data_IF_757805743535
#
_entry.id   IF_757805743535
#
_cell.length_a   1.000
_cell.length_b   1.000
_cell.length_c   1.000
_cell.angle_alpha   90.00
_cell.angle_beta   90.00
_cell.angle_gamma   90.00
#
_symmetry.space_group_name_H-M   'P 1'
#
loop_
_entity.id
_entity.type
_entity.pdbx_description
1 polymer ?
#
# COMPACT_ATOMS: atom_id res chain seq x y z
N UNK A 1 12.07 -6.59 -8.67
CA UNK A 1 10.77 -6.79 -8.87
C UNK A 1 10.15 -6.81 -10.33
N UNK A 2 10.53 -5.26 -11.19
CA UNK A 2 10.04 -4.91 -12.31
C UNK A 2 10.34 -6.10 -13.36
N UNK A 3 11.47 -6.84 -13.31
CA UNK A 3 11.59 -7.80 -14.28
C UNK A 3 10.74 -9.10 -14.42
N UNK A 4 9.73 -9.28 -12.87
CA UNK A 4 9.23 -10.61 -12.95
C UNK A 4 7.78 -9.56 -13.83
N UNK A 5 8.19 -8.40 -14.09
CA UNK A 5 6.33 -8.00 -14.50
C UNK A 5 7.10 -7.69 -16.28
N UNK A 6 8.08 -7.70 -16.36
CA UNK A 6 8.14 -7.79 -17.82
C UNK A 6 7.52 -7.99 -18.63
N UNK A 7 6.68 -9.68 -18.90
CA UNK A 7 5.80 -9.91 -19.97
C UNK A 7 5.15 -8.72 -20.18
N UNK A 8 4.10 -8.62 -18.63
CA UNK A 8 2.79 -7.78 -18.58
C UNK A 8 2.96 -6.29 -19.28
N UNK A 9 4.31 -5.69 -19.59
CA UNK A 9 4.65 -4.69 -19.74
C UNK A 9 4.95 -4.74 -21.70
N UNK A 10 5.66 -6.18 -22.07
CA UNK A 10 5.62 -6.02 -23.05
C UNK A 10 4.39 -6.36 -23.96
N UNK A 11 3.61 -7.11 -23.69
CA UNK A 11 2.31 -7.12 -23.79
C UNK A 11 1.68 -6.26 -24.17
N UNK A 12 1.56 -4.75 -23.13
CA UNK A 12 0.83 -3.82 -22.93
C UNK A 12 -0.45 -3.62 -22.14
N UNK A 13 -0.25 -4.85 -21.22
CA UNK A 13 -1.13 -4.63 -20.33
C UNK A 13 -1.52 -4.15 -19.17
N UNK A 14 -0.16 -3.48 -18.84
CA UNK A 14 0.12 -2.65 -17.96
C UNK A 14 0.97 -1.61 -18.38
N UNK A 15 1.51 -0.26 -17.85
CA UNK A 15 2.31 0.69 -17.66
C UNK A 15 2.26 1.34 -16.26
N UNK A 16 3.77 0.83 -15.76
CA UNK A 16 4.85 1.49 -14.95
C UNK A 16 4.93 2.66 -14.57
N UNK A 17 4.79 3.17 -13.39
CA UNK A 17 5.21 4.34 -12.51
C UNK A 17 5.56 3.86 -11.57
N UNK A 18 7.02 4.27 -11.04
CA UNK A 18 7.57 4.19 -10.16
C UNK A 18 8.02 5.42 -9.27
N UNK A 19 7.13 6.28 -8.79
CA UNK A 19 8.14 7.50 -7.91
C UNK A 19 8.99 6.84 -6.65
N UNK A 20 10.29 7.99 -6.53
CA UNK A 20 11.11 7.78 -5.49
C UNK A 20 9.99 7.72 -4.21
N UNK A 21 10.33 7.06 -3.36
CA UNK A 21 9.69 7.27 -1.94
C UNK A 21 10.28 8.43 -1.31
N UNK A 22 9.63 8.66 -0.05
CA UNK A 22 9.72 10.09 0.87
C UNK A 22 10.33 10.09 2.12
N UNK A 23 10.96 8.64 2.27
CA UNK A 23 11.31 7.44 2.89
C UNK A 23 11.97 8.48 3.82
N UNK A 24 13.30 8.74 3.33
CA UNK A 24 14.75 9.37 4.25
C UNK A 24 14.12 10.21 4.33
N UNK A 25 13.26 11.27 4.54
CA UNK A 25 12.67 12.42 4.91
C UNK A 25 11.61 12.09 5.94
N UNK A 26 10.93 11.07 6.12
CA UNK A 26 9.98 11.19 6.45
C UNK A 26 10.06 9.69 7.83
N UNK A 27 9.35 8.35 7.48
CA UNK A 27 9.34 7.64 8.29
C UNK A 27 11.07 7.84 9.26
N UNK A 28 11.94 7.03 8.35
CA UNK A 28 13.19 6.80 8.51
C UNK A 28 14.21 7.95 9.01
N UNK A 29 13.30 9.20 9.00
CA UNK A 29 14.46 10.64 9.20
C UNK A 29 14.26 10.56 11.33
N UNK A 30 15.19 10.28 11.90
CA UNK A 30 15.07 10.10 13.20
C UNK A 30 15.45 11.42 13.24
N UNK A 31 16.05 12.42 12.70
CA UNK A 31 16.78 13.69 12.99
C UNK A 31 15.99 14.78 12.58
N UNK A 32 15.01 14.60 13.04
CA UNK A 32 13.55 15.71 12.95
C UNK A 32 12.60 14.95 13.57
N UNK A 33 11.65 15.70 14.17
CA UNK A 33 10.41 15.84 14.80
C UNK A 33 9.70 15.06 14.46
N UNK A 34 8.73 13.69 14.97
CA UNK A 34 7.89 12.65 14.41
C UNK A 34 6.12 13.75 13.72
N UNK A 35 5.85 14.93 14.11
CA UNK A 35 5.09 15.77 13.29
C UNK A 35 5.73 16.05 11.63
N UNK A 36 6.90 16.48 11.85
CA UNK A 36 7.36 17.07 10.63
C UNK A 36 7.83 15.59 9.70
N UNK A 37 8.04 14.71 10.26
CA UNK A 37 8.39 12.89 9.87
C UNK A 37 6.85 12.49 8.65
N UNK A 38 5.55 12.69 9.64
CA UNK A 38 4.44 12.81 9.16
C UNK A 38 4.20 13.49 8.13
N UNK A 39 4.17 15.08 8.35
CA UNK A 39 3.83 16.10 7.33
C UNK A 39 4.56 15.67 5.89
N UNK A 40 5.54 15.08 6.39
CA UNK A 40 6.69 15.34 4.97
C UNK A 40 6.16 13.64 4.54
N UNK A 41 5.48 13.34 4.77
CA UNK A 41 4.27 12.11 4.12
C UNK A 41 3.32 12.43 3.54
N UNK A 42 2.58 13.30 4.41
CA UNK A 42 1.93 14.11 4.28
C UNK A 42 1.70 14.65 2.33
N UNK A 43 2.90 15.42 2.05
CA UNK A 43 3.35 15.74 1.02
C UNK A 43 3.43 15.46 -0.14
N UNK A 44 3.84 13.91 0.57
CA UNK A 44 4.12 13.05 -0.84
C UNK A 44 2.83 12.41 -1.03
N UNK A 45 2.02 12.30 0.06
CA UNK A 45 0.36 11.80 -0.88
C UNK A 45 -0.23 12.61 -1.82
N UNK A 46 0.01 14.03 -1.14
CA UNK A 46 -0.61 15.31 -1.91
C UNK A 46 0.07 15.08 -3.30
N UNK A 47 1.14 15.08 -3.65
CA UNK A 47 1.61 14.93 -4.67
C UNK A 47 1.26 14.16 -5.47
N UNK A 48 1.67 12.59 -4.98
CA UNK A 48 0.40 11.35 -5.32
C UNK A 48 -1.27 11.61 -6.10
N UNK A 49 -1.92 12.02 -5.08
CA UNK A 49 -3.19 12.55 -5.43
C UNK A 49 -3.19 13.90 -6.03
N UNK A 50 -3.14 15.00 -6.41
CA UNK A 50 -2.96 16.16 -7.23
C UNK A 50 -2.78 16.08 -8.27
N UNK A 51 -1.09 15.54 -8.71
CA UNK A 51 -0.31 15.37 -9.62
C UNK A 51 -0.06 14.41 -10.19
N UNK A 52 0.53 13.82 -9.83
CA UNK A 52 0.52 12.11 -10.28
C UNK A 52 0.04 10.98 -10.99
N UNK A 53 -1.36 10.83 -9.95
CA UNK A 53 -2.63 9.81 -10.41
C UNK A 53 -3.47 10.19 -11.18
N UNK A 54 -3.46 11.92 -11.00
CA UNK A 54 -4.10 11.97 -12.01
C UNK A 54 -3.86 12.27 -13.52
N UNK A 55 -2.36 12.20 -13.77
CA UNK A 55 -1.82 12.52 -15.25
C UNK A 55 -1.55 11.36 -15.90
N UNK A 56 -2.16 10.07 -14.93
CA UNK A 56 -2.06 8.57 -15.55
C UNK A 56 -3.06 7.59 -16.01
N UNK A 57 -4.42 8.18 -14.74
CA UNK A 57 -5.06 7.38 -14.37
C UNK A 57 -6.10 7.12 -15.40
N UNK A 58 -6.43 7.86 -16.65
CA UNK A 58 -6.99 7.59 -17.82
C UNK A 58 -6.65 7.12 -18.78
N UNK A 59 -5.29 7.27 -18.74
CA UNK A 59 -4.49 5.47 -19.38
C UNK A 59 -4.64 4.39 -19.83
N UNK A 60 -6.20 4.15 -18.83
CA UNK A 60 -7.15 3.25 -19.05
C UNK A 60 -8.35 3.92 -18.60
N UNK A 61 -9.58 3.13 -19.49
CA UNK A 61 -10.75 3.44 -19.38
C UNK A 61 -11.64 3.20 -18.27
N UNK A 62 -10.71 2.94 -17.03
CA UNK A 62 -11.03 2.33 -15.57
C UNK A 62 -11.21 3.84 -14.96
N UNK A 63 -10.68 4.88 -15.17
CA UNK A 63 -10.07 5.86 -14.32
C UNK A 63 -9.33 5.76 -13.26
N UNK A 64 -9.05 4.63 -12.79
CA UNK A 64 -7.94 4.18 -12.02
C UNK A 64 -6.96 3.71 -12.40
N UNK A 65 -6.06 3.51 -10.98
CA UNK A 65 -4.83 3.09 -11.08
C UNK A 65 -4.79 2.15 -10.06
N UNK A 66 -3.49 0.89 -11.03
CA UNK A 66 -3.85 -0.22 -9.42
C UNK A 66 -2.44 0.36 -8.60
N UNK A 67 -2.39 0.29 -7.13
CA UNK A 67 -1.29 0.19 -6.17
C UNK A 67 -0.80 -0.60 -5.72
N UNK A 68 0.83 -1.01 -5.68
CA UNK A 68 1.26 -1.97 -5.34
C UNK A 68 2.61 -1.63 -4.72
N UNK A 69 3.07 -2.53 -3.47
CA UNK A 69 4.56 -2.29 -2.94
C UNK A 69 4.86 -3.15 -1.70
N UNK A 70 6.32 -3.32 -1.24
CA UNK A 70 6.95 -4.60 -0.76
C UNK A 70 7.14 -3.75 0.38
N UNK A 71 7.26 -4.66 1.61
CA UNK A 71 7.48 -3.94 2.90
C UNK A 71 6.61 -2.60 3.06
N UNK A 72 7.65 -1.71 3.26
CA UNK A 72 7.20 -0.06 3.71
C UNK A 72 6.56 0.06 2.60
N UNK A 73 6.74 0.31 1.20
CA UNK A 73 5.92 0.50 0.46
C UNK A 73 4.81 -0.09 0.40
N UNK A 74 4.68 -1.53 0.75
CA UNK A 74 3.20 -1.80 0.49
C UNK A 74 2.36 -0.97 2.06
N UNK A 75 2.94 -0.49 2.68
CA UNK A 75 2.33 0.52 3.53
C UNK A 75 2.04 1.75 2.92
N UNK A 76 2.90 2.11 1.94
CA UNK A 76 2.49 3.51 1.25
C UNK A 76 1.37 2.98 0.26
N UNK A 77 1.76 2.16 -0.71
CA UNK A 77 0.29 1.47 -1.49
C UNK A 77 -1.24 1.44 -0.40
N UNK A 78 -1.04 0.91 0.74
CA UNK A 78 -2.22 0.94 1.19
C UNK A 78 -2.80 1.85 2.06
N UNK A 79 -2.47 2.61 2.26
CA UNK A 79 -2.28 4.14 2.93
C UNK A 79 -2.73 5.04 1.48
N UNK A 80 -2.30 4.53 0.77
CA UNK A 80 -3.00 5.96 -0.52
C UNK A 80 -4.27 4.97 -0.85
N UNK A 81 -4.31 3.74 -1.22
CA UNK A 81 -5.45 3.33 -1.61
C UNK A 81 -6.79 3.52 -0.17
N UNK A 82 -6.41 3.80 0.79
CA UNK A 82 -7.44 3.67 1.62
C UNK A 82 -7.86 5.36 2.38
N UNK A 83 -7.22 6.10 1.38
CA UNK A 83 -7.68 7.57 1.61
C UNK A 83 -8.32 7.68 0.72
N UNK A 84 -7.97 7.37 -0.78
CA UNK A 84 -7.94 7.83 -2.02
C UNK A 84 -8.99 6.60 -2.88
N UNK A 85 -9.63 5.67 -2.43
CA UNK A 85 -10.07 4.95 -2.77
C UNK A 85 -10.86 4.70 -4.16
N UNK A 86 -11.31 6.12 -4.53
CA UNK A 86 -12.12 6.43 -5.44
C UNK A 86 -10.97 6.65 -7.24
N UNK A 87 -9.44 6.62 -6.18
CA UNK A 87 -8.63 6.78 -7.58
C UNK A 87 -8.17 5.11 -8.02
N UNK A 88 -8.43 3.97 -7.14
CA UNK A 88 -7.61 2.46 -7.03
C UNK A 88 -8.60 1.77 -6.97
N UNK A 89 -8.19 1.12 -8.15
CA UNK A 89 -9.03 -0.27 -8.75
C UNK A 89 -8.40 -1.27 -7.63
N UNK A 90 -7.13 -1.55 -7.80
CA UNK A 90 -6.28 -2.33 -6.79
C UNK A 90 -5.67 -2.02 -5.76
N UNK A 91 -5.15 -2.95 -5.10
CA UNK A 91 -4.59 -3.05 -4.11
C UNK A 91 -3.87 -3.80 -3.68
N UNK A 92 -2.31 -4.31 -4.06
CA UNK A 92 -1.36 -5.20 -4.10
C UNK A 92 -0.03 -4.85 -3.22
N UNK A 93 -0.46 -4.98 -1.62
CA UNK A 93 0.66 -5.39 -0.45
C UNK A 93 1.27 -6.37 -0.05
N UNK A 94 2.30 -6.54 -0.65
CA UNK A 94 3.53 -7.86 -0.42
C UNK A 94 4.04 -7.22 1.04
N UNK A 95 4.01 -7.96 1.98
CA UNK A 95 4.57 -8.10 3.21
C UNK A 95 4.74 -6.68 4.00
N UNK A 96 3.48 -5.54 4.02
CA UNK A 96 3.20 -4.64 4.52
C UNK A 96 2.85 -4.29 5.89
N UNK A 97 3.68 -3.41 5.96
CA UNK A 97 4.01 -2.87 7.50
C UNK A 97 2.68 -1.60 7.95
N UNK A 98 1.57 -1.60 8.48
CA UNK A 98 0.82 -1.12 8.41
C UNK A 98 0.78 -0.29 9.67
N UNK A 99 1.33 -0.56 10.77
CA UNK A 99 1.02 0.74 11.92
C UNK A 99 2.22 1.36 12.09
N UNK A 100 2.23 2.58 11.40
CA UNK A 100 3.27 4.03 11.18
C UNK A 100 3.91 4.33 12.91
N UNK A 101 2.82 4.30 14.03
CA UNK A 101 3.17 4.80 15.46
C UNK A 101 4.65 4.24 15.91
N UNK A 102 5.15 2.83 15.30
CA UNK A 102 6.56 2.62 15.33
C UNK A 102 7.72 3.39 14.97
N UNK A 103 7.33 4.46 13.98
CA UNK A 103 8.47 5.41 13.52
C UNK A 103 8.25 6.78 14.23
N UNK A 104 6.98 7.38 15.25
CA UNK A 104 6.82 8.30 15.91
C UNK A 104 7.53 8.71 17.11
N UNK A 105 8.42 7.47 17.88
CA UNK A 105 8.77 8.30 19.13
C UNK A 105 7.77 8.17 19.86
N UNK A 106 6.45 7.78 20.24
CA UNK A 106 5.60 7.70 21.24
C UNK A 106 4.55 9.19 21.32
N UNK A 107 4.98 9.86 19.83
CA UNK A 107 4.13 11.41 19.10
C UNK A 107 2.83 11.03 18.81
N UNK A 108 1.29 11.62 18.72
CA UNK A 108 0.48 10.95 18.54
C UNK A 108 -0.29 12.22 17.94
N UNK A 109 -0.93 12.31 16.66
CA UNK A 109 -1.84 13.52 16.75
C UNK A 109 -2.86 13.16 15.33
N UNK A 110 -3.70 14.12 15.05
CA UNK A 110 -4.34 13.56 13.94
C UNK A 110 -3.98 13.20 12.26
N UNK A 111 -2.44 13.78 12.01
CA UNK A 111 -1.82 13.45 11.48
C UNK A 111 -1.67 12.32 11.63
N UNK A 112 -0.92 11.24 12.54
CA UNK A 112 -0.74 10.24 12.49
C UNK A 112 -1.78 9.38 12.33
N UNK A 113 -3.18 9.81 12.85
CA UNK A 113 -4.09 8.90 13.03
C UNK A 113 -4.37 8.77 11.43
N UNK A 114 -4.63 9.91 10.76
CA UNK A 114 -5.41 9.78 9.39
C UNK A 114 -4.57 9.11 7.68
N UNK A 115 -3.09 9.09 8.68
CA UNK A 115 -1.97 8.74 7.94
C UNK A 115 -1.45 6.96 7.87
N UNK A 116 -2.42 6.40 9.46
CA UNK A 116 -1.96 4.94 9.69
C UNK A 116 -3.54 3.59 9.96
N UNK A 117 -3.00 3.38 8.64
CA UNK A 117 -3.96 2.17 7.91
C UNK A 117 -5.37 1.60 9.33
N UNK A 118 -4.74 1.13 10.05
CA UNK A 118 -4.82 0.55 10.95
C UNK A 118 -6.12 1.26 11.85
N UNK A 119 -5.83 2.38 12.38
CA UNK A 119 -6.32 3.29 13.00
C UNK A 119 -7.88 4.33 12.73
N UNK A 120 -7.18 4.60 11.15
CA UNK A 120 -8.72 5.62 10.57
C UNK A 120 -9.47 4.31 9.47
N UNK A 121 -8.91 3.28 8.94
CA UNK A 121 -9.44 2.40 8.04
C UNK A 121 -11.23 1.81 9.22
N UNK A 122 -10.89 1.53 10.43
CA UNK A 122 -12.51 1.14 10.85
C UNK A 122 -13.33 2.32 10.92
N UNK A 123 -13.07 3.64 10.87
CA UNK A 123 -14.38 4.56 10.42
C UNK A 123 -14.37 4.91 9.62
N UNK A 124 -13.83 4.69 8.16
CA UNK A 124 -13.57 5.21 6.91
C UNK A 124 -15.00 4.51 6.13
N UNK A 125 -15.79 5.07 5.75
CA UNK A 125 -16.93 4.62 4.67
C UNK A 125 -17.51 5.33 3.31
N UNK A 126 -16.14 5.36 2.88
CA UNK A 126 -15.72 5.85 1.17
C UNK A 126 -16.54 4.33 0.33
N UNK A 127 -17.42 4.51 0.11
CA UNK A 127 -18.46 3.33 -0.84
C UNK A 127 -17.02 2.43 -2.02
N UNK A 128 -16.32 3.48 -2.72
CA UNK A 128 -15.17 3.09 -3.53
C UNK A 128 -14.14 1.69 -2.86
N UNK A 129 -14.31 1.89 -1.05
CA UNK A 129 -13.50 0.51 -0.05
C UNK A 129 -13.85 -1.04 -0.93
N UNK A 130 -15.40 -0.90 -1.12
CA UNK A 130 -16.31 -2.34 -1.29
C UNK A 130 -16.24 -2.41 -2.73
N UNK A 131 -15.66 -1.40 -3.53
CA UNK A 131 -15.59 -1.65 -4.95
C UNK A 131 -13.56 -2.07 -5.10
N UNK A 132 -12.92 -2.13 -4.49
CA UNK A 132 -11.61 -2.18 -4.72
C UNK A 132 -10.64 -3.90 -4.94
N UNK A 133 -10.12 -4.33 -5.28
CA UNK A 133 -9.56 -5.50 -5.34
C UNK A 133 -8.59 -5.43 -4.42
N UNK A 134 -8.31 -5.76 -3.12
CA UNK A 134 -7.65 -6.19 -2.09
C UNK A 134 -6.96 -7.22 -2.13
N UNK A 135 -5.18 -7.66 -2.51
CA UNK A 135 -4.18 -8.59 -2.28
C UNK A 135 -3.47 -7.95 -1.02
N UNK A 136 -3.25 -8.85 0.00
CA UNK A 136 -2.37 -8.72 1.43
C UNK A 136 -1.42 -10.03 1.23
N UNK A 137 -0.65 -9.87 0.56
CA UNK A 137 -0.15 -10.92 0.23
C UNK A 137 1.64 -11.47 1.64
N UNK A 138 1.35 -12.27 2.16
CA UNK A 138 2.74 -12.48 3.28
C UNK A 138 3.24 -14.05 3.47
N UNK A 139 3.96 -14.67 4.17
CA UNK A 139 4.28 -15.75 4.51
C UNK A 139 4.64 -15.83 5.95
N UNK A 140 4.80 -17.15 6.59
CA UNK A 140 4.92 -17.65 7.53
C UNK A 140 5.78 -17.75 8.63
N UNK A 141 6.78 -17.43 7.62
CA UNK A 141 8.36 -16.51 8.18
C UNK A 141 8.36 -15.14 8.37
N UNK A 142 7.37 -14.48 7.58
CA UNK A 142 7.15 -12.73 7.79
C UNK A 142 7.48 -12.39 8.83
N UNK A 143 8.15 -11.21 9.65
CA UNK A 143 8.05 -10.01 10.76
C UNK A 143 6.91 -9.15 10.72
N UNK A 144 6.10 -8.91 9.02
CA UNK A 144 4.79 -8.80 9.38
C UNK A 144 3.54 -9.46 8.98
N UNK A 145 3.45 -10.83 9.52
CA UNK A 145 2.30 -11.94 9.31
C UNK A 145 1.33 -11.05 10.37
N UNK A 146 1.79 -10.85 11.87
CA UNK A 146 0.70 -10.20 12.24
C UNK A 146 -0.11 -9.33 11.61
N UNK A 147 0.90 -8.18 11.39
CA UNK A 147 0.14 -7.06 11.21
C UNK A 147 -0.85 -7.15 9.40
N UNK A 148 -0.47 -8.54 8.49
CA UNK A 148 -1.47 -8.37 7.88
C UNK A 148 -2.44 -9.09 8.27
N UNK A 149 -2.36 -10.23 9.19
CA UNK A 149 -3.84 -10.17 9.92
C UNK A 149 -4.54 -9.19 10.25
N UNK A 150 -4.17 -8.51 11.26
CA UNK A 150 -4.80 -7.42 12.05
C UNK A 150 -5.40 -6.53 10.44
N UNK A 151 -4.96 -6.70 9.95
CA UNK A 151 -5.40 -5.52 8.78
C UNK A 151 -6.55 -6.56 7.81
N UNK A 152 -6.25 -7.49 7.78
CA UNK A 152 -7.18 -8.61 6.87
C UNK A 152 -8.55 -8.64 7.98
N UNK A 153 -8.27 -8.49 9.25
CA UNK A 153 -9.17 -8.67 10.64
C UNK A 153 -10.50 -7.48 10.11
N UNK A 154 -9.24 -6.33 10.50
CA UNK A 154 -10.39 -4.87 10.26
C UNK A 154 -11.01 -4.69 9.11
N UNK A 155 -10.55 -5.39 8.15
CA UNK A 155 -11.29 -6.09 6.92
C UNK A 155 -12.64 -6.41 6.65
N UNK A 156 -12.32 -7.65 7.02
CA UNK A 156 -13.14 -8.70 7.58
C UNK A 156 -14.63 -7.85 8.44
N UNK A 157 -14.02 -7.13 9.19
CA UNK A 157 -15.61 -6.34 10.30
C UNK A 157 -15.99 -5.33 9.22
N UNK A 158 -15.50 -4.71 8.39
CA UNK A 158 -16.31 -3.75 7.55
C UNK A 158 -16.82 -4.32 6.40
N UNK A 159 -16.58 -5.90 6.01
CA UNK A 159 -17.28 -6.40 4.91
C UNK A 159 -16.48 -6.12 3.73
N UNK A 160 -15.29 -5.29 3.83
CA UNK A 160 -14.54 -5.09 2.46
C UNK A 160 -13.74 -6.48 2.12
N UNK A 161 -14.12 -7.21 0.45
CA UNK A 161 -13.65 -7.77 -0.11
C UNK A 161 -12.03 -7.74 -0.33
N UNK A 162 -11.72 -9.05 0.18
CA UNK A 162 -10.04 -9.34 0.05
C UNK A 162 -9.47 -10.71 0.01
N UNK A 163 -8.30 -10.82 -0.58
CA UNK A 163 -7.63 -11.95 -0.08
C UNK A 163 -6.28 -11.70 0.65
N UNK A 164 -6.37 -12.06 1.88
CA UNK A 164 -4.94 -12.69 2.25
C UNK A 164 -4.25 -13.71 1.94
N UNK A 165 -3.17 -13.49 0.90
CA UNK A 165 -2.22 -14.92 0.71
C UNK A 165 -1.49 -15.14 1.38
N UNK A 166 -1.33 -16.22 2.18
CA UNK A 166 -0.45 -16.76 3.45
C UNK A 166 0.64 -17.78 2.78
N UNK A 167 1.58 -17.10 2.21
CA UNK A 167 2.87 -18.02 1.28
C UNK A 167 3.14 -18.89 2.39
N UNK A 168 3.82 -20.05 2.33
CA UNK A 168 4.71 -20.72 3.60
C UNK A 168 5.83 -20.54 3.58
N UNK A 169 6.78 -21.31 3.99
CA UNK A 169 7.91 -20.94 4.93
C UNK A 169 8.98 -19.93 4.16
N UNK A 170 9.01 -18.77 4.01
CA UNK A 170 9.53 -17.75 3.13
C UNK A 170 10.13 -16.53 4.21
N UNK A 171 11.21 -15.96 3.77
CA UNK A 171 11.39 -14.32 4.98
C UNK A 171 11.07 -13.57 4.19
N UNK A 172 10.94 -12.23 5.15
CA UNK A 172 10.18 -11.25 4.31
C UNK A 172 11.40 -10.54 3.55
N UNK A 173 11.99 -11.36 1.99
CA UNK A 173 12.94 -10.65 1.09
C UNK A 173 12.07 -10.72 -0.35
N UNK A 174 13.26 -10.62 -1.38
CA UNK A 174 12.50 -10.10 -2.65
C UNK A 174 11.80 -11.75 -3.42
N UNK A 175 12.85 -12.95 -2.89
CA UNK A 175 12.41 -13.82 -3.29
C UNK A 175 10.75 -14.42 -3.17
N UNK A 176 9.99 -13.81 -1.86
CA UNK A 176 8.89 -13.99 -1.93
C UNK A 176 8.17 -12.89 -2.83
N UNK A 177 8.20 -11.79 -2.75
CA UNK A 177 8.03 -10.69 -4.07
C UNK A 177 7.77 -10.75 -5.12
N UNK A 178 9.17 -11.67 -5.64
CA UNK A 178 9.55 -11.43 -7.16
C UNK A 178 8.23 -12.63 -7.55
N UNK A 179 7.80 -13.81 -6.62
CA UNK A 179 6.58 -14.97 -6.50
C UNK A 179 5.17 -13.92 -6.61
N UNK A 180 5.61 -13.21 -5.51
CA UNK A 180 3.58 -12.61 -5.21
C UNK A 180 3.42 -11.86 -6.89
N UNK A 181 4.10 -11.09 -7.10
CA UNK A 181 3.81 -10.03 -8.00
C UNK A 181 3.74 -10.45 -9.14
N UNK A 182 4.00 -11.00 -9.97
CA UNK A 182 3.37 -11.32 -11.13
C UNK A 182 1.91 -12.07 -11.27
N UNK A 183 1.93 -12.76 -9.91
CA UNK A 183 0.95 -13.81 -9.34
C UNK A 183 -0.18 -12.53 -9.30
N UNK A 184 -0.27 -11.74 -8.58
CA UNK A 184 -1.21 -10.70 -8.45
C UNK A 184 -1.60 -9.24 -9.47
N UNK A 185 -1.20 -9.54 -10.55
CA UNK A 185 -0.84 -8.62 -11.65
C UNK A 185 -2.12 -9.84 -12.90
N UNK A 186 -1.70 -10.91 -12.51
CA UNK A 186 -3.09 -11.74 -13.02
C UNK A 186 -4.10 -11.42 -12.75
N UNK A 187 -4.45 -11.01 -11.97
CA UNK A 187 -5.76 -10.48 -11.66
C UNK A 187 -6.15 -8.98 -12.07
N UNK A 188 -5.57 -8.56 -12.77
CA UNK A 188 -6.09 -7.04 -13.48
C UNK A 188 -6.75 -7.44 -14.71
#
# INVERSE_FOLDING_TARGET
LVQTAHWFVERGFIQWFCPDSVEALSGYNKGIHPADRVKNHMWYDQMLYNELVPSIRWNTGAGKVAVTGASFGGYHAANFAFKHPEMVSHLFSMSGAFDIKMFMDGYYDDNVYFNNPVDFLPNSNHPALWQMNIVLGISDWDICLDANKNLSHLLHQKGIPHWLDVRGWKEHDWPLWKEMFPHYLSLI
#
